data_IF_497004312697
#
_entry.id   IF_497004312697
#
_cell.length_a   1.000
_cell.length_b   1.000
_cell.length_c   1.000
_cell.angle_alpha   90.00
_cell.angle_beta   90.00
_cell.angle_gamma   90.00
#
_symmetry.space_group_name_H-M   'P 1'
#
loop_
_entity.id
_entity.type
_entity.pdbx_description
1 polymer ?
#
# COMPACT_ATOMS: atom_id res chain seq x y z
N UNK A 1 22.08 11.65 0.57
CA UNK A 1 20.69 12.36 1.55
C UNK A 1 20.08 11.03 1.46
N UNK A 2 19.54 10.18 2.28
CA UNK A 2 18.27 9.41 2.40
C UNK A 2 17.53 9.69 2.05
N UNK A 3 16.68 10.17 1.79
CA UNK A 3 15.21 10.86 1.65
C UNK A 3 14.94 10.43 0.28
N UNK A 4 15.60 10.33 -0.81
CA UNK A 4 14.87 9.24 -2.26
C UNK A 4 13.90 8.39 -1.94
N UNK A 5 12.82 8.48 -2.61
CA UNK A 5 11.96 7.15 -2.49
C UNK A 5 11.23 7.49 -1.07
N UNK A 6 10.95 8.35 0.04
CA UNK A 6 10.34 8.32 1.24
C UNK A 6 9.18 8.85 0.88
N UNK A 7 8.12 8.52 0.53
CA UNK A 7 6.81 8.92 -0.12
C UNK A 7 6.36 9.80 1.13
N UNK A 8 6.28 8.81 2.01
CA UNK A 8 5.56 9.74 3.33
C UNK A 8 5.44 10.82 3.71
N UNK A 9 6.61 11.77 3.06
CA UNK A 9 6.73 13.48 3.33
C UNK A 9 6.38 14.76 2.25
N UNK A 10 5.92 13.74 1.16
CA UNK A 10 4.96 13.89 -0.01
C UNK A 10 3.80 15.15 0.59
N UNK A 11 3.66 16.17 0.17
CA UNK A 11 2.76 17.21 0.12
C UNK A 11 1.76 16.23 -0.86
N UNK A 12 0.03 16.21 -0.39
CA UNK A 12 -0.94 15.48 -1.05
C UNK A 12 -2.08 16.40 -1.15
N UNK A 13 -2.25 17.93 -0.06
CA UNK A 13 -3.17 18.83 -0.47
C UNK A 13 -2.48 19.88 -0.06
N UNK A 14 -3.05 20.98 -0.37
CA UNK A 14 -2.54 22.51 0.21
C UNK A 14 -3.52 23.09 1.00
N UNK A 15 -4.93 22.46 1.12
CA UNK A 15 -5.85 23.06 2.40
C UNK A 15 -4.97 23.55 3.45
N UNK A 16 -5.76 24.85 4.30
CA UNK A 16 -5.14 24.83 5.37
C UNK A 16 -4.10 25.23 5.72
N UNK A 17 -3.14 25.73 4.82
CA UNK A 17 -1.83 25.88 4.79
C UNK A 17 -1.18 24.40 5.09
N UNK A 18 0.43 24.71 5.33
CA UNK A 18 1.42 23.84 5.58
C UNK A 18 1.37 22.69 6.53
N UNK A 19 0.61 21.76 7.11
CA UNK A 19 0.45 21.04 7.98
C UNK A 19 1.13 19.56 7.61
N UNK A 20 1.49 19.09 8.61
CA UNK A 20 1.81 17.51 8.36
C UNK A 20 0.43 17.08 8.13
N UNK A 21 -0.46 17.00 8.64
CA UNK A 21 -2.33 16.62 8.17
C UNK A 21 -2.26 16.29 6.35
N UNK A 22 -1.64 16.94 5.45
CA UNK A 22 -0.94 17.24 4.22
C UNK A 22 -0.40 16.38 3.45
N UNK A 23 0.69 15.77 4.62
CA UNK A 23 1.54 14.31 4.07
C UNK A 23 0.79 12.94 3.16
N UNK A 24 1.17 12.26 2.54
CA UNK A 24 1.04 11.05 1.82
C UNK A 24 0.61 10.20 3.43
N UNK A 25 1.50 10.13 4.46
CA UNK A 25 1.31 9.12 5.48
C UNK A 25 0.36 9.87 5.93
N UNK A 26 -0.15 10.94 6.42
CA UNK A 26 -1.42 11.30 6.89
C UNK A 26 -2.68 11.28 6.30
N UNK A 27 -2.91 11.29 5.43
CA UNK A 27 -3.60 11.07 3.93
C UNK A 27 -4.05 9.67 3.18
N UNK A 28 -3.12 8.99 3.28
CA UNK A 28 -3.55 7.99 2.12
C UNK A 28 -2.77 6.47 2.86
N UNK A 29 -2.20 7.01 4.25
CA UNK A 29 -1.87 5.53 5.41
C UNK A 29 -2.96 4.69 5.98
N UNK A 30 -2.32 3.56 6.56
CA UNK A 30 -3.62 2.85 7.07
C UNK A 30 -4.68 3.57 7.95
N UNK A 31 -4.29 4.52 8.89
CA UNK A 31 -4.95 5.26 9.69
C UNK A 31 -5.87 6.23 8.84
N UNK A 32 -5.55 6.96 7.90
CA UNK A 32 -6.64 7.75 6.95
C UNK A 32 -7.37 6.59 6.31
N UNK A 33 -6.97 5.04 6.00
CA UNK A 33 -8.40 4.51 5.90
C UNK A 33 -9.32 4.48 6.92
N UNK A 34 -9.00 4.49 7.89
CA UNK A 34 -10.00 3.79 9.76
C UNK A 34 -10.51 5.28 9.44
N UNK A 35 -10.21 6.43 8.89
CA UNK A 35 -10.70 8.32 9.42
C UNK A 35 -11.55 8.11 7.79
N UNK A 36 -11.56 7.76 7.23
CA UNK A 36 -12.10 8.27 5.76
C UNK A 36 -13.27 7.52 6.14
N UNK A 37 -13.34 6.02 6.26
CA UNK A 37 -14.69 5.13 6.98
C UNK A 37 -15.16 5.52 8.17
N UNK A 38 -14.80 6.24 9.02
CA UNK A 38 -15.13 6.50 10.18
C UNK A 38 -16.06 7.92 9.97
N UNK A 39 -15.66 8.42 9.22
CA UNK A 39 -16.03 10.06 8.46
C UNK A 39 -17.94 9.45 7.70
N UNK A 40 -17.25 8.63 7.15
CA UNK A 40 -18.80 8.38 6.18
C UNK A 40 -19.87 7.26 7.06
N UNK A 41 -19.68 6.32 8.18
CA UNK A 41 -20.53 5.64 8.94
C UNK A 41 -21.12 6.05 9.71
N UNK A 42 -19.77 7.14 10.83
CA UNK A 42 -20.16 7.36 11.92
C UNK A 42 -19.96 6.49 13.07
N UNK A 43 -19.28 5.50 12.45
CA UNK A 43 -18.31 4.84 13.97
C UNK A 43 -17.40 4.99 14.07
N UNK A 44 -16.72 5.17 15.67
CA UNK A 44 -15.53 5.80 15.78
C UNK A 44 -14.29 4.97 15.72
N UNK A 45 -13.01 5.82 15.73
CA UNK A 45 -12.21 5.20 14.64
C UNK A 45 -11.46 4.43 15.27
N UNK A 46 -11.60 3.91 16.86
CA UNK A 46 -11.26 3.50 17.88
C UNK A 46 -12.12 2.26 18.08
N UNK A 47 -13.17 1.87 17.00
CA UNK A 47 -13.92 0.93 16.91
C UNK A 47 -13.77 -0.11 15.75
N UNK A 48 -13.19 0.68 14.79
CA UNK A 48 -12.95 0.14 13.25
C UNK A 48 -10.87 -0.48 13.34
N UNK A 49 -10.97 -1.56 12.38
CA UNK A 49 -9.62 -1.62 11.89
C UNK A 49 -9.92 -2.33 10.34
N UNK A 50 -8.88 -2.31 9.71
CA UNK A 50 -8.58 -3.06 8.36
C UNK A 50 -9.53 -3.95 8.23
N UNK A 51 -9.90 -5.10 9.03
CA UNK A 51 -10.91 -5.97 8.44
C UNK A 51 -12.34 -5.64 8.68
N UNK A 52 -12.63 -4.88 9.62
CA UNK A 52 -13.98 -4.41 9.92
C UNK A 52 -14.25 -3.68 8.88
N UNK A 53 -12.97 -2.75 8.26
CA UNK A 53 -13.84 -1.51 7.19
C UNK A 53 -13.73 -2.17 6.01
N UNK A 54 -13.44 -3.27 5.70
CA UNK A 54 -13.56 -4.06 4.40
C UNK A 54 -14.92 -5.07 4.31
N UNK A 55 -14.97 -5.67 5.44
CA UNK A 55 -16.10 -6.38 6.05
C UNK A 55 -17.12 -5.91 6.01
N UNK A 56 -17.28 -4.92 6.58
CA UNK A 56 -18.72 -3.96 6.11
C UNK A 56 -19.03 -3.16 4.78
N UNK A 57 -17.95 -3.13 3.90
CA UNK A 57 -18.17 -3.11 2.57
C UNK A 57 -18.26 -4.21 1.49
N UNK A 58 -17.89 -5.43 2.03
CA UNK A 58 -18.27 -5.98 0.99
C UNK A 58 -19.91 -6.65 1.73
N UNK A 59 -20.19 -6.71 2.67
CA UNK A 59 -21.38 -6.75 3.29
C UNK A 59 -22.75 -6.02 2.83
N UNK A 60 -22.17 -4.77 1.48
CA UNK A 60 -23.10 -4.17 1.39
C UNK A 60 -23.55 -2.93 1.96
N UNK A 61 -22.15 -2.14 2.82
CA UNK A 61 -22.67 -1.09 3.20
C UNK A 61 -21.79 -0.15 2.47
N UNK A 62 -22.72 1.00 2.00
CA UNK A 62 -22.47 1.73 0.89
C UNK A 62 -21.82 2.69 1.33
N UNK A 63 -21.53 3.16 2.64
CA UNK A 63 -21.15 4.34 3.58
C UNK A 63 -19.58 3.90 3.80
N UNK A 64 -19.33 2.84 4.09
CA UNK A 64 -17.97 1.64 4.40
C UNK A 64 -17.82 1.60 2.89
N UNK A 65 -17.83 1.52 1.94
CA UNK A 65 -17.67 0.82 1.26
C UNK A 65 -16.82 2.94 0.20
N UNK A 66 -17.85 3.86 0.28
CA UNK A 66 -17.56 5.35 -0.10
C UNK A 66 -16.47 5.38 1.00
N UNK A 67 -15.81 5.13 2.35
CA UNK A 67 -15.08 6.08 3.09
C UNK A 67 -13.71 5.11 2.35
N UNK A 68 -13.78 3.75 1.89
CA UNK A 68 -12.52 3.15 1.27
C UNK A 68 -11.88 3.71 -0.36
N UNK A 69 -13.53 4.23 -0.88
CA UNK A 69 -13.33 4.96 -2.11
C UNK A 69 -12.47 5.74 -2.08
N UNK A 70 -12.69 6.89 -0.83
CA UNK A 70 -12.43 8.22 -0.69
C UNK A 70 -10.67 8.01 -0.42
N UNK A 71 -10.53 6.67 0.80
CA UNK A 71 -8.72 6.38 0.84
C UNK A 71 -8.41 6.33 -0.36
N UNK A 72 -8.66 5.01 -1.22
CA UNK A 72 -8.49 4.50 -2.72
C UNK A 72 -8.46 6.23 -4.18
N UNK A 73 -8.29 7.12 -3.57
CA UNK A 73 -8.79 8.44 -4.59
C UNK A 73 -7.49 8.96 -4.29
N UNK A 74 -7.27 8.81 -3.09
CA UNK A 74 -5.96 9.51 -2.45
C UNK A 74 -4.90 8.60 -2.87
N UNK A 75 -4.64 7.36 -3.02
CA UNK A 75 -3.72 6.66 -3.36
C UNK A 75 -3.56 6.52 -5.17
N UNK A 76 -4.71 6.44 -5.70
CA UNK A 76 -4.85 6.96 -6.97
C UNK A 76 -3.91 8.18 -7.82
N UNK A 77 -3.98 9.22 -6.76
CA UNK A 77 -3.76 10.57 -7.78
C UNK A 77 -2.37 10.36 -6.67
N UNK A 78 -1.49 9.57 -5.87
CA UNK A 78 -0.19 9.64 -6.25
C UNK A 78 0.39 8.37 -6.74
N UNK A 79 0.11 7.76 -6.96
CA UNK A 79 0.02 6.49 -8.23
C UNK A 79 0.24 6.81 -9.87
N UNK A 80 -0.75 8.08 -9.94
CA UNK A 80 -0.53 8.79 -10.70
C UNK A 80 0.90 9.90 -10.84
N UNK A 81 0.73 10.28 -10.19
CA UNK A 81 1.63 11.39 -9.94
C UNK A 81 3.57 10.53 -10.51
N UNK A 82 3.47 9.22 -9.36
CA UNK A 82 4.91 8.47 -9.69
C UNK A 82 4.52 8.05 -11.24
N UNK A 83 3.95 7.71 -11.85
CA UNK A 83 4.00 7.62 -13.35
C UNK A 83 4.89 8.33 -14.37
N UNK A 84 4.08 9.58 -13.85
CA UNK A 84 4.64 10.89 -14.60
C UNK A 84 6.37 11.30 -14.09
N UNK A 85 6.69 11.04 -12.63
CA UNK A 85 7.94 10.72 -12.24
C UNK A 85 8.75 10.36 -12.21
N UNK A 86 8.73 8.33 -12.25
CA UNK A 86 9.39 7.54 -12.42
C UNK A 86 8.86 6.52 -13.44
N UNK A 87 8.18 7.08 -14.82
CA UNK A 87 7.66 5.85 -15.46
C UNK A 87 8.02 4.27 -14.98
N UNK A 88 7.26 4.09 -14.00
CA UNK A 88 7.55 2.66 -13.77
C UNK A 88 6.14 1.45 -14.55
N UNK A 89 6.52 0.76 -14.80
CA UNK A 89 5.71 -0.35 -15.82
C UNK A 89 4.36 -0.80 -15.06
N UNK A 90 5.49 -1.33 -13.36
CA UNK A 90 4.32 -1.91 -12.31
C UNK A 90 4.65 -1.19 -10.66
N UNK A 91 3.47 -0.48 -10.65
CA UNK A 91 3.60 -0.45 -9.15
C UNK A 91 2.48 -1.24 -7.93
N UNK A 92 3.61 -2.22 -7.11
CA UNK A 92 3.22 -2.70 -6.26
C UNK A 92 2.57 -2.04 -4.78
N UNK A 93 1.34 -2.35 -4.16
CA UNK A 93 1.29 -1.80 -3.09
C UNK A 93 1.19 -2.66 -1.96
N UNK A 94 2.02 -2.57 -0.83
CA UNK A 94 1.80 -3.05 -0.15
C UNK A 94 1.81 -3.01 1.35
N UNK A 95 1.52 -3.74 2.25
CA UNK A 95 0.90 -3.81 3.72
C UNK A 95 0.02 -4.71 3.66
N UNK A 96 -0.78 -4.54 4.99
CA UNK A 96 -1.69 -5.58 5.42
C UNK A 96 -3.02 -5.18 4.35
N UNK A 97 -3.32 -3.87 4.12
CA UNK A 97 -4.36 -3.48 3.96
C UNK A 97 -4.66 -3.95 1.98
N UNK A 98 -3.13 -4.22 1.36
CA UNK A 98 -3.07 -4.81 0.18
C UNK A 98 -3.83 -6.15 -0.04
N UNK A 99 -4.01 -6.90 0.27
CA UNK A 99 -4.48 -8.29 0.50
C UNK A 99 -5.98 -8.22 0.41
N UNK A 100 -6.56 -6.92 0.68
CA UNK A 100 -8.04 -6.70 0.21
C UNK A 100 -7.98 -6.21 -1.12
N UNK A 101 -8.83 -7.52 -2.07
CA UNK A 101 -9.14 -7.03 -3.41
C UNK A 101 -9.70 -6.00 -3.86
N UNK A 102 -10.77 -5.63 -3.20
CA UNK A 102 -11.67 -4.18 -3.27
C UNK A 102 -10.95 -2.79 -3.35
N UNK A 103 -9.63 -3.02 -2.57
CA UNK A 103 -8.79 -2.15 -2.52
C UNK A 103 -8.18 -1.58 -3.74
N UNK A 104 -7.49 -2.81 -4.34
CA UNK A 104 -6.85 -2.53 -5.76
C UNK A 104 -8.15 -2.32 -6.91
N UNK A 105 -9.07 -3.07 -6.57
CA UNK A 105 -10.00 -2.60 -7.73
C UNK A 105 -10.59 -1.09 -7.64
N UNK A 106 -10.70 -0.37 -6.63
CA UNK A 106 -11.10 1.12 -6.37
C UNK A 106 -10.11 1.69 -6.72
N UNK A 107 -8.94 1.58 -6.87
CA UNK A 107 -7.57 2.16 -6.74
C UNK A 107 -7.65 2.15 -8.57
N UNK A 108 -7.82 0.91 -9.20
CA UNK A 108 -7.85 0.67 -10.91
C UNK A 108 -8.81 1.82 -11.56
N UNK A 109 -10.32 1.58 -10.39
CA UNK A 109 -11.39 2.70 -11.41
C UNK A 109 -10.97 4.10 -10.87
N UNK A 110 -10.69 4.72 -9.42
CA UNK A 110 -10.33 6.12 -9.98
C UNK A 110 -9.01 6.08 -10.54
N UNK A 111 -8.06 5.49 -11.05
CA UNK A 111 -6.59 6.10 -12.00
C UNK A 111 -7.28 6.12 -13.39
N UNK A 112 -8.85 4.99 -13.84
CA UNK A 112 -9.10 5.25 -14.89
C UNK A 112 -10.24 6.76 -15.05
N UNK A 113 -10.41 7.35 -14.12
CA UNK A 113 -11.28 8.58 -14.46
C UNK A 113 -10.40 9.53 -14.38
N UNK A 114 -9.01 9.52 -13.34
CA UNK A 114 -7.75 10.75 -13.57
C UNK A 114 -7.69 10.28 -15.17
N UNK A 115 -7.56 9.41 -15.83
CA UNK A 115 -7.05 8.90 -17.20
C UNK A 115 -8.47 9.87 -17.91
N UNK A 116 -9.42 9.90 -17.72
CA UNK A 116 -10.78 10.26 -18.39
C UNK A 116 -10.85 11.39 -18.47
N UNK A 117 -9.90 12.42 -17.48
CA UNK A 117 -10.14 13.91 -17.79
C UNK A 117 -9.18 14.54 -18.82
N UNK A 118 -8.36 13.63 -19.82
CA UNK A 118 -7.58 14.25 -20.41
C UNK A 118 -8.20 13.59 -21.57
N UNK A 119 -8.27 14.71 -23.05
CA UNK A 119 -8.21 14.31 -23.94
C UNK A 119 -8.05 13.46 -25.25
N UNK A 120 -6.76 12.74 -24.42
CA UNK A 120 -6.06 11.76 -25.09
C UNK A 120 -5.43 10.66 -23.90
N UNK A 121 -5.15 10.04 -24.80
CA UNK A 121 -4.95 8.86 -23.95
C UNK A 121 -3.39 8.70 -23.05
N UNK A 122 -3.49 7.96 -22.15
CA UNK A 122 -2.48 8.53 -20.77
C UNK A 122 -1.91 6.89 -20.52
N UNK A 123 -0.75 7.03 -20.61
CA UNK A 123 -0.10 5.53 -19.77
C UNK A 123 -0.34 5.23 -18.49
N UNK A 124 -1.40 4.30 -18.30
CA UNK A 124 -1.59 3.95 -16.65
C UNK A 124 -0.52 2.24 -15.96
N UNK A 125 -0.27 2.64 -15.21
CA UNK A 125 0.71 1.59 -14.87
C UNK A 125 -0.52 0.59 -14.32
N UNK A 126 0.39 -0.35 -13.93
CA UNK A 126 -0.21 -1.68 -13.97
C UNK A 126 -0.08 -1.70 -12.02
N UNK A 127 -0.83 -1.57 -11.25
CA UNK A 127 -1.41 -2.07 -9.97
C UNK A 127 -1.59 -3.28 -9.63
N UNK A 128 -0.93 -3.58 -8.59
CA UNK A 128 -0.95 -5.19 -8.31
C UNK A 128 -1.02 -4.94 -6.81
N UNK A 129 -1.23 -6.07 -6.09
CA UNK A 129 0.05 -5.98 -4.63
C UNK A 129 1.02 -6.99 -4.25
N UNK A 130 1.55 -6.24 -3.37
CA UNK A 130 3.17 -7.29 -3.03
C UNK A 130 2.85 -8.75 -2.85
N UNK A 131 3.71 -9.33 -3.16
CA UNK A 131 3.46 -10.99 -3.50
C UNK A 131 3.20 -11.36 -1.68
N UNK A 132 3.94 -10.59 -0.74
CA UNK A 132 4.24 -10.94 0.64
C UNK A 132 3.97 -9.76 1.48
N UNK A 133 2.30 -9.17 0.87
CA UNK A 133 1.64 -8.25 1.40
C UNK A 133 2.13 -7.73 2.89
N UNK A 134 1.99 -8.08 3.80
CA UNK A 134 2.21 -7.29 5.24
C UNK A 134 4.09 -7.72 5.05
N UNK A 135 4.78 -8.52 5.50
CA UNK A 135 5.88 -9.18 5.40
C UNK A 135 7.23 -8.68 4.10
N UNK A 136 6.47 -8.14 3.03
CA UNK A 136 7.15 -7.55 1.82
C UNK A 136 8.14 -6.74 2.27
N UNK A 137 8.21 -5.96 3.64
CA UNK A 137 9.34 -4.92 4.15
C UNK A 137 9.81 -6.08 4.76
N UNK A 138 10.02 -7.07 5.71
CA UNK A 138 10.58 -8.07 6.37
C UNK A 138 11.47 -8.79 5.00
N UNK A 139 10.93 -9.03 4.45
CA UNK A 139 11.53 -9.93 3.37
C UNK A 139 12.76 -9.07 2.69
N UNK A 140 12.46 -7.54 1.88
CA UNK A 140 13.48 -6.76 1.72
C UNK A 140 14.27 -6.62 2.72
N UNK A 141 13.98 -6.35 3.74
CA UNK A 141 15.55 -5.82 4.90
C UNK A 141 16.48 -7.20 4.94
N UNK A 142 15.63 -8.43 5.05
CA UNK A 142 16.52 -9.42 4.77
C UNK A 142 17.48 -9.63 3.78
N UNK A 143 16.84 -9.32 2.69
CA UNK A 143 17.20 -9.28 1.13
C UNK A 143 18.45 -8.47 0.98
N UNK A 144 18.16 -6.93 2.13
CA UNK A 144 19.48 -6.00 1.61
C UNK A 144 20.48 -6.23 2.88
N UNK A 145 20.14 -6.72 3.67
CA UNK A 145 21.35 -7.07 5.21
C UNK A 145 21.69 -8.12 4.25
N UNK A 146 21.53 -9.22 3.47
CA UNK A 146 21.94 -10.61 3.00
C UNK A 146 22.98 -10.20 1.53
N UNK A 147 22.71 -8.88 0.88
CA UNK A 147 23.40 -8.35 -0.18
C UNK A 147 24.57 -8.16 0.26
N UNK A 148 24.37 -7.25 1.39
CA UNK A 148 25.13 -5.80 2.25
C UNK A 148 26.81 -6.89 2.63
N UNK A 149 26.04 -8.13 3.02
CA UNK A 149 27.35 -9.56 3.49
C UNK A 149 28.03 -9.91 2.66
N UNK A 150 27.66 -9.74 0.88
CA UNK A 150 28.34 -10.32 0.13
C UNK A 150 27.99 -12.27 0.23
N UNK A 151 27.32 -12.37 0.77
CA UNK A 151 27.28 -13.84 0.83
C UNK A 151 25.80 -13.70 -0.61
N UNK A 152 26.75 -14.86 -1.42
CA UNK A 152 25.88 -14.92 -2.93
C UNK A 152 24.56 -15.77 -2.62
N UNK A 153 23.58 -14.68 -2.39
CA UNK A 153 22.33 -15.18 -2.22
C UNK A 153 21.52 -16.04 -3.84
N UNK A 154 21.67 -17.55 -3.62
CA UNK A 154 21.00 -18.14 -5.10
C UNK A 154 19.85 -17.97 -4.89
N UNK A 155 19.53 -17.91 -6.13
CA UNK A 155 17.43 -17.66 -6.45
C UNK A 155 16.94 -18.59 -5.78
N UNK A 156 17.48 -19.91 -5.68
CA UNK A 156 17.05 -21.12 -5.14
C UNK A 156 17.24 -21.01 -3.29
N UNK A 157 17.74 -20.47 -3.11
CA UNK A 157 17.41 -19.73 -1.39
C UNK A 157 16.76 -18.66 -0.99
N UNK A 158 16.07 -17.81 -2.27
CA UNK A 158 15.34 -16.56 -1.92
C UNK A 158 14.09 -17.61 -2.40
N UNK A 159 13.86 -18.59 -3.08
CA UNK A 159 12.42 -19.81 -3.55
C UNK A 159 12.60 -19.75 -2.17
N UNK A 160 13.03 -20.71 -1.53
CA UNK A 160 13.13 -21.68 -0.62
C UNK A 160 12.88 -21.06 1.03
N UNK A 161 13.22 -19.81 1.04
CA UNK A 161 13.00 -18.29 1.71
C UNK A 161 11.34 -18.34 1.64
N UNK A 162 10.79 -17.93 0.23
CA UNK A 162 9.95 -17.66 0.12
C UNK A 162 8.58 -18.61 0.66
N UNK A 163 8.97 -20.16 -0.27
CA UNK A 163 8.12 -21.36 -0.15
C UNK A 163 8.11 -21.72 1.84
N UNK A 164 9.02 -21.20 2.64
CA UNK A 164 8.85 -21.40 4.34
C UNK A 164 8.02 -20.11 4.42
N UNK A 165 7.83 -18.81 4.09
CA UNK A 165 7.21 -18.05 4.62
C UNK A 165 5.91 -18.06 4.21
N UNK A 166 5.45 -18.68 2.66
CA UNK A 166 4.29 -19.50 2.81
C UNK A 166 3.44 -20.27 3.25
N UNK A 167 4.40 -21.33 4.02
CA UNK A 167 4.07 -22.18 4.41
C UNK A 167 3.52 -21.61 6.40
N UNK A 168 4.54 -20.66 6.59
CA UNK A 168 3.54 -20.18 7.94
C UNK A 168 3.83 -18.99 8.46
N UNK A 169 2.45 -19.03 9.21
CA UNK A 169 1.46 -17.85 9.44
C UNK A 169 2.13 -17.21 10.65
N UNK A 170 3.25 -17.57 11.47
CA UNK A 170 4.16 -17.18 12.54
C UNK A 170 5.54 -17.30 12.68
N UNK A 171 5.77 -16.49 13.29
CA UNK A 171 7.75 -15.20 13.27
C UNK A 171 8.82 -15.85 13.89
N UNK A 172 8.39 -17.36 14.07
CA UNK A 172 9.59 -18.48 14.63
C UNK A 172 10.75 -18.07 14.13
N UNK A 173 10.52 -18.48 12.30
CA UNK A 173 11.23 -19.31 11.92
C UNK A 173 12.39 -17.82 10.93
N UNK A 174 12.51 -16.14 11.53
CA UNK A 174 12.98 -15.40 11.05
C UNK A 174 14.21 -15.52 12.14
N UNK A 175 14.06 -15.68 13.44
CA UNK A 175 14.92 -15.59 14.46
C UNK A 175 16.26 -16.87 13.67
N UNK A 176 15.95 -17.90 13.22
CA UNK A 176 16.63 -19.00 12.96
C UNK A 176 17.62 -18.23 12.15
N UNK A 177 16.61 -17.65 11.11
CA UNK A 177 17.81 -17.15 10.24
C UNK A 177 19.13 -15.88 10.29
N UNK A 178 18.43 -15.31 11.35
CA UNK A 178 19.22 -14.39 11.74
C UNK A 178 20.82 -14.84 12.98
N UNK A 179 20.60 -15.72 13.27
CA UNK A 179 21.86 -16.31 13.91
C UNK A 179 22.62 -17.44 13.53
N UNK A 180 22.49 -17.50 12.39
CA UNK A 180 23.77 -18.32 11.61
C UNK A 180 24.57 -17.18 10.36
#
# INVERSE_FOLDING_TARGET
NFMAGEFSYVITDSKDDYKMSNSLAETAGAQALLKSVSEETGIPVEELNGEKAFSLANQGNEKALAGIRNHAKKLAIHIHNCQYMFDPEKIAVGGGISEQPLLLQLIREELLKINGMYPWTLPVPEVTSCRFYNDANLIGAVYVHMKAREKKISLEKVNELMELLENRREGEYLRALLTE
#
